data_IF_173117008827
#
_entry.id   IF_173117008827
#
_cell.length_a   1.000
_cell.length_b   1.000
_cell.length_c   1.000
_cell.angle_alpha   90.00
_cell.angle_beta   90.00
_cell.angle_gamma   90.00
#
_symmetry.space_group_name_H-M   'P 1'
#
loop_
_entity.id
_entity.type
_entity.pdbx_description
1 polymer ?
#
# COMPACT_ATOMS: atom_id res chain seq x y z
N UNK A 1 24.73 -22.27 -5.76
CA UNK A 1 23.76 -21.55 -5.57
C UNK A 1 23.43 -20.47 -5.63
N UNK A 2 22.36 -20.13 -6.23
CA UNK A 2 22.10 -18.70 -7.21
C UNK A 2 21.62 -17.43 -5.30
N UNK A 3 22.10 -16.67 -5.36
CA UNK A 3 22.24 -15.88 -4.52
C UNK A 3 20.57 -14.65 -4.92
N UNK A 4 20.04 -15.07 -4.30
CA UNK A 4 18.66 -14.54 -3.99
C UNK A 4 18.63 -13.20 -3.11
N UNK A 5 19.55 -13.12 -2.11
CA UNK A 5 19.51 -11.82 -1.06
C UNK A 5 19.50 -10.41 -1.44
N UNK A 6 20.51 -9.99 -3.21
CA UNK A 6 19.79 -8.91 -3.35
C UNK A 6 18.54 -8.77 -4.24
N UNK A 7 18.66 -9.33 -4.93
CA UNK A 7 16.79 -9.50 -5.82
C UNK A 7 15.93 -9.24 -4.49
N UNK A 8 16.02 -9.77 -3.25
CA UNK A 8 15.01 -10.00 -2.30
C UNK A 8 14.98 -8.41 -1.74
N UNK A 9 16.52 -7.83 -0.95
CA UNK A 9 16.78 -6.43 -0.65
C UNK A 9 16.58 -5.22 -1.85
N UNK A 10 16.21 -6.04 -2.91
CA UNK A 10 15.55 -5.05 -3.58
C UNK A 10 13.98 -4.71 -3.89
N UNK A 11 13.34 -5.79 -3.80
CA UNK A 11 12.01 -6.15 -3.72
C UNK A 11 11.22 -5.31 -2.52
N UNK A 12 12.19 -5.71 -1.46
CA UNK A 12 11.71 -4.94 -0.32
C UNK A 12 11.67 -3.52 -0.18
N UNK A 13 13.45 -2.87 -1.17
CA UNK A 13 13.21 -1.39 -1.07
C UNK A 13 11.88 -0.88 -1.78
N UNK A 14 11.40 -1.37 -3.14
CA UNK A 14 10.33 -0.82 -4.04
C UNK A 14 8.92 -0.86 -3.33
N UNK A 15 8.85 -2.05 -3.03
CA UNK A 15 7.49 -2.52 -1.94
C UNK A 15 7.62 -1.01 -1.27
N UNK A 16 8.75 -1.19 -0.43
CA UNK A 16 8.18 0.07 1.19
C UNK A 16 8.05 1.25 0.60
N UNK A 17 8.87 1.38 -0.81
CA UNK A 17 8.96 3.09 -1.06
C UNK A 17 7.45 3.05 -1.72
N UNK A 18 6.85 2.11 -1.95
CA UNK A 18 5.38 2.05 -2.64
C UNK A 18 4.70 2.69 -1.94
N UNK A 19 5.06 2.29 -0.81
CA UNK A 19 4.14 2.38 0.71
C UNK A 19 4.27 3.55 1.19
N UNK A 20 5.77 4.23 1.57
CA UNK A 20 5.77 5.73 1.89
C UNK A 20 5.31 6.69 0.84
N UNK A 21 5.43 5.87 -0.26
CA UNK A 21 4.65 7.21 -1.59
C UNK A 21 2.93 7.79 -1.08
N UNK A 22 2.62 6.12 -1.07
CA UNK A 22 1.31 5.94 -0.64
C UNK A 22 0.71 6.87 0.47
N UNK A 23 1.17 6.60 1.62
CA UNK A 23 1.18 7.42 3.02
C UNK A 23 1.07 8.70 3.05
N UNK A 24 1.91 9.35 1.87
CA UNK A 24 1.81 11.09 1.69
C UNK A 24 0.45 11.33 0.76
N UNK A 25 -0.45 10.75 0.20
CA UNK A 25 -1.57 11.20 0.05
C UNK A 25 -2.92 11.49 0.99
N UNK A 26 -2.62 10.22 1.87
CA UNK A 26 -3.90 10.02 2.89
C UNK A 26 -4.01 11.34 3.91
N UNK A 27 -2.82 12.02 3.95
CA UNK A 27 -2.87 12.78 5.34
C UNK A 27 -3.77 14.00 5.26
N UNK A 28 -4.15 14.22 3.61
CA UNK A 28 -4.65 15.25 3.31
C UNK A 28 -6.39 15.11 3.75
N UNK A 29 -6.67 13.77 3.70
CA UNK A 29 -8.10 13.27 4.25
C UNK A 29 -8.41 12.60 5.47
N UNK A 30 -7.51 12.57 6.22
CA UNK A 30 -7.05 11.90 7.34
C UNK A 30 -6.43 12.33 8.63
N UNK A 31 -6.37 13.26 9.29
CA UNK A 31 -5.94 13.66 10.43
C UNK A 31 -4.95 12.38 11.18
N UNK A 32 -3.76 11.83 10.61
CA UNK A 32 -3.04 10.91 11.11
C UNK A 32 -1.78 10.97 12.19
N UNK A 33 -2.35 11.07 13.24
CA UNK A 33 -1.16 11.39 14.63
C UNK A 33 -0.62 10.10 14.13
N UNK A 34 1.30 10.65 14.62
CA UNK A 34 2.23 9.97 14.30
C UNK A 34 2.22 8.22 14.66
N UNK A 35 1.62 7.91 15.34
CA UNK A 35 1.16 6.51 15.47
C UNK A 35 0.57 5.80 14.63
N UNK A 36 -0.91 6.18 13.79
CA UNK A 36 -1.26 5.77 12.89
C UNK A 36 0.00 5.37 11.75
N UNK A 37 0.92 6.44 11.60
CA UNK A 37 2.14 5.89 10.17
C UNK A 37 3.01 5.12 10.63
N UNK A 38 3.25 5.05 11.44
CA UNK A 38 4.12 3.97 12.31
C UNK A 38 3.36 2.35 11.80
N UNK A 39 2.00 2.62 12.32
CA UNK A 39 1.66 0.84 11.36
C UNK A 39 1.50 0.93 10.59
N UNK A 40 1.27 2.10 9.60
CA UNK A 40 1.57 1.30 8.20
C UNK A 40 2.36 1.45 7.40
N UNK A 41 3.71 2.05 8.28
CA UNK A 41 4.82 1.79 7.85
C UNK A 41 5.75 0.29 8.28
N UNK A 42 5.48 -0.18 9.49
CA UNK A 42 5.26 -1.57 10.16
C UNK A 42 4.75 -2.51 9.18
N UNK A 43 3.24 -2.71 8.77
CA UNK A 43 2.62 -3.68 7.38
C UNK A 43 3.06 -3.51 6.30
N UNK A 44 3.52 -1.94 5.56
CA UNK A 44 4.48 -1.95 4.38
C UNK A 44 5.30 -2.70 4.63
N UNK A 45 6.43 -2.51 5.58
CA UNK A 45 7.84 -3.54 5.40
C UNK A 45 7.16 -5.04 5.66
N UNK A 46 6.34 -5.45 6.12
CA UNK A 46 6.13 -6.82 6.22
C UNK A 46 5.60 -7.64 4.67
N UNK A 47 4.27 -6.56 4.30
CA UNK A 47 3.87 -6.62 2.79
C UNK A 47 4.85 -6.62 1.83
N UNK A 48 5.50 -5.73 2.37
CA UNK A 48 7.31 -5.67 1.06
C UNK A 48 8.08 -7.10 1.15
N UNK A 49 8.73 -7.39 2.21
CA UNK A 49 9.09 -8.42 2.95
C UNK A 49 8.36 -9.92 2.20
N UNK A 50 6.87 -10.12 2.51
CA UNK A 50 6.79 -11.46 2.06
C UNK A 50 6.59 -11.03 0.60
N UNK A 51 6.17 -10.22 -0.23
CA UNK A 51 6.18 -10.33 -1.60
C UNK A 51 7.53 -10.21 -1.97
N UNK A 52 8.65 -9.81 -1.34
CA UNK A 52 9.50 -9.99 -2.21
C UNK A 52 10.13 -11.37 -1.89
N UNK A 53 9.91 -12.12 -0.98
CA UNK A 53 10.28 -13.90 -0.56
C UNK A 53 10.00 -15.00 -1.17
N UNK A 54 8.37 -14.67 -1.56
CA UNK A 54 7.36 -15.70 -2.44
C UNK A 54 8.20 -15.99 -3.97
N UNK A 55 8.73 -15.12 -4.80
CA UNK A 55 9.44 -16.09 -5.94
C UNK A 55 10.58 -17.02 -5.18
N UNK A 56 11.72 -16.44 -5.02
CA UNK A 56 12.83 -17.47 -4.02
C UNK A 56 12.24 -18.40 -3.65
N UNK A 57 11.17 -18.41 -3.14
CA UNK A 57 10.48 -19.77 -2.09
C UNK A 57 9.73 -20.81 -3.08
N UNK A 58 9.27 -20.00 -4.48
CA UNK A 58 8.50 -20.78 -5.38
C UNK A 58 9.56 -21.65 -6.63
N UNK A 59 11.10 -21.00 -6.27
CA UNK A 59 11.86 -21.87 -7.06
C UNK A 59 12.71 -22.55 -6.15
N UNK A 60 12.44 -22.55 -5.06
CA UNK A 60 13.14 -23.65 -4.12
C UNK A 60 11.87 -24.61 -3.59
N UNK A 61 11.05 -24.51 -3.95
CA UNK A 61 10.00 -25.55 -3.79
C UNK A 61 9.51 -25.21 -2.07
N UNK A 62 9.52 -24.28 -1.70
CA UNK A 62 9.55 -23.24 -0.42
C UNK A 62 7.89 -23.18 0.05
N UNK A 63 6.94 -24.14 -0.39
CA UNK A 63 5.40 -23.84 -0.08
C UNK A 63 5.07 -23.29 0.96
N UNK A 64 5.83 -23.86 2.29
CA UNK A 64 5.51 -23.02 3.55
C UNK A 64 5.44 -21.03 3.47
N UNK A 65 5.87 -20.58 2.09
CA UNK A 65 6.05 -19.05 1.96
C UNK A 65 4.53 -19.03 1.74
N UNK A 66 3.08 -19.98 1.66
CA UNK A 66 1.95 -19.51 1.26
C UNK A 66 1.48 -19.19 1.94
N UNK A 67 1.66 -20.15 3.00
CA UNK A 67 0.88 -19.86 4.52
C UNK A 67 1.49 -18.45 5.07
N UNK A 68 2.37 -17.45 5.12
CA UNK A 68 2.68 -16.70 5.43
C UNK A 68 1.97 -15.38 5.10
N UNK A 69 1.56 -16.04 3.32
CA UNK A 69 0.69 -14.93 2.56
C UNK A 69 -0.12 -14.52 3.26
N UNK A 70 -0.93 -16.09 3.59
CA UNK A 70 -2.30 -15.85 4.47
C UNK A 70 -2.89 -15.09 5.83
N UNK A 71 -1.62 -15.51 6.60
CA UNK A 71 -1.24 -14.86 7.41
C UNK A 71 -1.05 -13.06 7.22
N UNK A 72 -0.23 -12.78 6.34
CA UNK A 72 -0.27 -11.23 5.32
C UNK A 72 -1.92 -11.05 5.27
N UNK A 73 -2.69 -11.80 4.75
CA UNK A 73 -4.04 -11.29 4.85
C UNK A 73 -4.81 -10.83 5.59
N UNK A 74 -4.89 -12.00 6.74
CA UNK A 74 -5.21 -11.77 7.80
C UNK A 74 -5.07 -10.63 8.76
N UNK A 75 -3.57 -9.76 8.45
CA UNK A 75 -2.82 -8.94 9.06
C UNK A 75 -3.61 -7.28 8.74
N UNK A 76 -3.61 -7.24 7.22
CA UNK A 76 -4.57 -6.43 6.16
C UNK A 76 -5.78 -6.03 6.39
N UNK A 77 -6.56 -7.50 6.87
CA UNK A 77 -7.88 -7.59 6.95
C UNK A 77 -8.62 -6.65 8.85
N UNK A 78 -7.48 -6.96 9.42
CA UNK A 78 -7.35 -6.38 10.80
C UNK A 78 -7.12 -4.84 10.57
N UNK A 79 -6.22 -4.36 9.98
CA UNK A 79 -5.86 -2.77 9.68
C UNK A 79 -7.10 -2.29 9.01
N UNK A 80 -7.64 -2.52 8.47
CA UNK A 80 -9.03 -2.29 7.83
C UNK A 80 -9.84 -2.40 9.09
N UNK A 81 -10.33 -3.14 9.63
CA UNK A 81 -11.56 -3.24 10.72
C UNK A 81 -10.82 -2.27 11.98
N UNK A 82 -9.35 -2.09 12.13
CA UNK A 82 -8.70 -0.80 12.65
C UNK A 82 -8.80 0.53 12.37
N UNK A 83 -8.65 0.66 11.26
CA UNK A 83 -8.80 2.30 10.69
C UNK A 83 -10.86 2.39 10.54
N UNK A 84 -11.17 1.49 10.16
CA UNK A 84 -13.15 1.54 10.09
C UNK A 84 -13.29 1.84 11.50
N UNK A 85 -13.31 1.10 12.56
CA UNK A 85 -13.48 1.54 13.48
C UNK A 85 -13.06 2.72 14.39
N UNK A 86 -11.81 3.08 14.13
CA UNK A 86 -11.08 4.15 14.45
C UNK A 86 -11.89 5.54 13.97
N UNK A 87 -12.07 5.57 13.17
CA UNK A 87 -12.70 6.25 11.86
C UNK A 87 -14.44 6.82 12.23
N UNK A 88 -14.94 5.47 12.79
CA UNK A 88 -16.52 5.69 12.91
C UNK A 88 -16.48 5.84 14.56
N UNK A 89 -15.31 6.03 15.72
CA UNK A 89 -15.25 6.58 16.70
C UNK A 89 -14.96 8.15 16.82
N UNK A 90 -14.16 8.47 15.54
CA UNK A 90 -13.90 9.99 15.09
C UNK A 90 -15.23 10.43 14.64
N UNK A 91 -16.09 9.94 14.31
CA UNK A 91 -16.94 10.61 13.60
C UNK A 91 -18.09 10.48 14.26
N UNK A 92 -18.15 10.27 15.17
CA UNK A 92 -19.46 10.25 16.04
C UNK A 92 -19.05 11.69 17.06
N UNK A 93 -17.64 12.27 17.25
CA UNK A 93 -17.35 13.51 17.53
C UNK A 93 -17.63 14.68 16.68
N UNK A 94 -17.70 14.61 15.24
CA UNK A 94 -18.21 15.40 14.03
C UNK A 94 -19.37 16.22 13.92
N UNK A 95 -19.43 17.33 13.63
CA UNK A 95 -20.82 18.06 13.98
C UNK A 95 -21.39 17.57 12.78
N UNK A 96 -21.10 16.95 11.42
CA UNK A 96 -21.87 16.55 10.26
C UNK A 96 -20.50 15.38 10.21
N UNK A 97 -21.74 14.12 10.54
CA UNK A 97 -21.13 12.43 9.94
C UNK A 97 -20.50 12.44 8.13
N UNK A 98 -19.13 11.64 8.19
CA UNK A 98 -19.00 11.55 6.88
C UNK A 98 -20.14 10.61 6.19
N UNK A 99 -20.88 9.62 6.65
CA UNK A 99 -21.47 8.54 6.33
C UNK A 99 -20.46 7.13 6.34
N UNK A 100 -21.49 5.87 6.68
CA UNK A 100 -20.56 4.50 7.05
C UNK A 100 -19.89 4.03 5.38
N UNK A 101 -20.48 4.39 4.43
CA UNK A 101 -20.37 4.39 3.17
C UNK A 101 -18.92 4.67 2.50
N UNK A 102 -18.42 5.90 3.35
CA UNK A 102 -17.33 7.11 3.11
C UNK A 102 -16.47 6.14 3.95
N UNK A 103 -16.35 5.74 5.19
CA UNK A 103 -15.25 5.28 6.09
C UNK A 103 -15.37 3.84 5.67
N UNK A 104 -16.17 2.94 5.01
CA UNK A 104 -15.96 1.90 4.58
C UNK A 104 -14.48 1.96 3.34
N UNK A 105 -15.19 2.93 2.27
CA UNK A 105 -14.12 2.92 1.51
C UNK A 105 -12.75 3.83 1.65
N UNK A 106 -12.52 4.54 2.93
CA UNK A 106 -11.33 4.56 3.18
C UNK A 106 -10.82 3.38 4.27
N UNK A 107 -11.15 2.54 4.35
CA UNK A 107 -10.48 0.96 4.88
C UNK A 107 -10.17 0.20 4.10
N UNK A 108 -11.46 0.41 3.27
CA UNK A 108 -10.57 -0.76 1.98
C UNK A 108 -9.50 -0.29 1.64
N UNK A 109 -9.25 1.40 1.38
CA UNK A 109 -7.81 1.72 0.47
C UNK A 109 -6.90 1.42 1.76
N UNK A 110 -6.98 1.55 2.71
CA UNK A 110 -5.52 1.22 3.52
C UNK A 110 -4.91 -0.25 3.36
N UNK A 111 -6.28 -1.54 3.21
CA UNK A 111 -5.98 -2.40 3.00
C UNK A 111 -5.53 -2.99 1.67
N UNK A 112 -5.93 -2.40 0.58
CA UNK A 112 -6.20 -2.13 -0.75
C UNK A 112 -3.94 -2.08 -1.19
N UNK A 113 -3.66 -0.87 -0.35
CA UNK A 113 -2.23 -0.33 -0.23
C UNK A 113 -1.06 -1.60 0.43
N UNK A 114 -1.59 -2.22 1.44
CA UNK A 114 -0.71 -3.56 1.48
C UNK A 114 -0.57 -4.15 0.50
N UNK A 115 -1.35 -4.92 -0.12
CA UNK A 115 -1.58 -5.52 -1.50
C UNK A 115 -0.84 -4.94 -2.53
N UNK A 116 -1.17 -3.57 -2.97
CA UNK A 116 -0.02 -3.41 -3.99
C UNK A 116 1.75 -3.32 -3.85
N UNK A 117 1.82 -2.98 -2.16
CA UNK A 117 3.18 -2.81 -1.45
C UNK A 117 3.71 -4.81 -2.03
N UNK A 118 3.23 -5.26 -1.91
CA UNK A 118 2.93 -6.75 -1.92
C UNK A 118 3.45 -7.16 -3.37
N UNK A 119 2.65 -6.95 -4.02
CA UNK A 119 2.71 -6.87 -5.91
C UNK A 119 3.85 -6.12 -6.25
N UNK A 120 4.08 -4.92 -5.58
CA UNK A 120 5.66 -3.90 -6.24
C UNK A 120 6.51 -4.98 -5.92
N UNK A 121 6.82 -5.71 -4.61
CA UNK A 121 8.16 -6.39 -3.98
C UNK A 121 8.20 -7.27 -5.21
N UNK A 122 6.80 -7.78 -5.38
CA UNK A 122 7.32 -9.60 -5.89
C UNK A 122 7.33 -9.48 -7.47
N UNK A 123 7.09 -8.59 -7.78
CA UNK A 123 7.03 -8.38 -9.27
C UNK A 123 9.05 -7.59 -10.16
N UNK A 124 9.20 -6.91 -8.63
CA UNK A 124 10.75 -5.75 -9.07
C UNK A 124 11.35 -7.23 -8.40
N UNK A 125 11.07 -8.29 -7.53
CA UNK A 125 11.85 -9.39 -7.09
C UNK A 125 12.29 -10.49 -8.38
N UNK A 126 10.81 -10.84 -8.67
CA UNK A 126 10.90 -11.55 -9.66
C UNK A 126 11.66 -11.02 -11.31
N UNK A 127 11.39 -10.06 -11.48
CA UNK A 127 12.05 -9.44 -12.51
C UNK A 127 14.01 -8.99 -12.25
N UNK A 128 13.86 -9.19 -11.09
CA UNK A 128 15.90 -9.17 -10.74
C UNK A 128 15.69 -10.43 -11.15
N UNK A 129 15.13 -11.48 -10.59
CA UNK A 129 15.69 -13.12 -10.62
C UNK A 129 16.06 -13.81 -11.62
N UNK A 130 15.12 -12.92 -12.89
CA UNK A 130 14.79 -13.71 -14.54
C UNK A 130 15.23 -13.21 -15.43
N UNK A 131 15.96 -11.83 -15.06
CA UNK A 131 16.46 -10.99 -15.80
C UNK A 131 17.69 -10.31 -15.63
N UNK A 132 17.84 -9.73 -14.65
CA UNK A 132 18.94 -8.99 -14.09
C UNK A 132 18.45 -7.93 -13.22
N UNK A 133 19.53 -7.55 -11.92
CA UNK A 133 19.21 -6.62 -10.66
C UNK A 133 18.69 -5.65 -11.60
N UNK A 134 19.81 -4.77 -12.47
CA UNK A 134 19.24 -3.65 -13.73
C UNK A 134 17.92 -3.79 -14.28
N UNK A 135 17.59 -4.82 -14.37
CA UNK A 135 16.17 -5.16 -15.19
C UNK A 135 14.88 -4.81 -13.99
N UNK A 136 15.05 -5.49 -12.90
CA UNK A 136 14.31 -5.49 -11.75
C UNK A 136 14.36 -3.86 -10.95
N UNK A 137 15.26 -3.38 -10.90
CA UNK A 137 15.25 -1.67 -10.43
C UNK A 137 14.60 -0.86 -11.20
N UNK A 138 14.70 -0.97 -12.58
CA UNK A 138 14.02 -0.12 -13.81
C UNK A 138 12.46 -1.09 -13.87
N UNK A 139 11.64 -2.07 -13.58
CA UNK A 139 10.62 -2.58 -13.14
C UNK A 139 10.39 -2.10 -12.26
N UNK A 140 10.81 -2.01 -10.98
CA UNK A 140 10.55 -1.60 -10.07
C UNK A 140 9.80 0.09 -9.73
N UNK A 141 11.01 1.21 -10.38
CA UNK A 141 10.88 2.52 -10.95
C UNK A 141 9.28 2.80 -11.66
N UNK A 142 9.63 1.94 -12.83
CA UNK A 142 8.25 2.19 -13.76
C UNK A 142 6.88 2.04 -12.62
N UNK A 143 6.81 0.93 -12.07
CA UNK A 143 5.75 0.65 -10.65
C UNK A 143 5.55 1.53 -10.06
N UNK A 144 6.60 2.50 -9.16
CA UNK A 144 6.83 3.28 -8.44
C UNK A 144 5.98 4.80 -9.30
N UNK A 145 6.04 4.99 -10.89
CA UNK A 145 6.15 5.99 -11.35
C UNK A 145 4.17 6.09 -11.85
N UNK A 146 4.26 4.28 -12.00
CA UNK A 146 2.35 4.10 -11.84
C UNK A 146 1.42 4.47 -10.85
N UNK A 147 2.34 4.12 -9.55
CA UNK A 147 1.48 4.72 -8.34
C UNK A 147 0.91 5.72 -8.27
N UNK A 148 2.65 6.55 -8.83
CA UNK A 148 2.73 8.10 -8.03
C UNK A 148 1.24 8.81 -9.20
N UNK A 149 1.36 8.31 -10.83
CA UNK A 149 0.35 9.12 -11.75
C UNK A 149 -1.07 8.81 -10.85
N UNK A 150 -1.01 7.56 -11.35
CA UNK A 150 -3.12 7.26 -9.97
C UNK A 150 -3.32 7.87 -9.17
N UNK A 151 -2.42 7.89 -8.14
CA UNK A 151 -2.63 8.77 -6.98
C UNK A 151 -2.84 10.54 -7.42
N UNK A 152 -2.01 10.97 -8.22
CA UNK A 152 -2.17 12.10 -8.52
C UNK A 152 -3.43 12.58 -9.69
N UNK A 153 -3.81 11.76 -10.37
CA UNK A 153 -5.07 11.47 -10.97
C UNK A 153 -6.36 11.66 -9.82
N UNK A 154 -6.29 11.31 -8.75
CA UNK A 154 -7.93 11.24 -7.88
C UNK A 154 -7.62 12.44 -7.28
N UNK A 155 -6.23 12.51 -6.72
CA UNK A 155 -6.34 14.36 -5.96
C UNK A 155 -6.92 15.15 -6.93
N UNK A 156 -6.31 15.29 -8.39
CA UNK A 156 -7.01 16.25 -9.43
C UNK A 156 -8.68 16.77 -9.17
N UNK A 157 -9.32 15.26 -9.34
CA UNK A 157 -10.76 15.36 -9.26
C UNK A 157 -11.55 15.53 -8.16
N UNK A 158 -10.87 15.68 -7.00
CA UNK A 158 -11.53 15.92 -5.63
C UNK A 158 -11.06 16.90 -5.42
N UNK A 159 -10.07 18.23 -6.06
CA UNK A 159 -9.89 19.24 -5.95
C UNK A 159 -10.58 19.69 -6.97
N UNK A 160 -10.96 19.46 -8.04
CA UNK A 160 -11.86 19.95 -9.41
C UNK A 160 -13.49 19.63 -8.55
N UNK A 161 -13.61 18.84 -7.83
CA UNK A 161 -15.35 18.47 -7.53
C UNK A 161 -15.54 19.71 -5.94
N UNK A 162 -14.33 19.95 -5.25
CA UNK A 162 -14.43 21.00 -4.01
C UNK A 162 -14.66 22.41 -4.64
N UNK A 163 -13.96 23.04 -6.14
CA UNK A 163 -14.64 24.15 -7.18
C UNK A 163 -15.96 24.25 -7.21
N UNK A 164 -16.34 23.24 -7.82
CA UNK A 164 -17.83 22.92 -8.37
C UNK A 164 -18.59 23.55 -7.17
N UNK A 165 -18.38 22.86 -6.12
CA UNK A 165 -19.51 22.99 -4.75
C UNK A 165 -19.46 24.63 -4.43
N UNK A 166 -18.36 25.10 -3.97
CA UNK A 166 -18.51 26.60 -4.32
C UNK A 166 -18.70 27.43 -5.31
N UNK A 167 -19.09 27.32 -6.52
CA UNK A 167 -19.93 27.45 -7.43
C UNK A 167 -21.26 27.98 -7.83
N UNK A 168 -22.03 27.48 -6.87
CA UNK A 168 -23.63 27.42 -7.37
C UNK A 168 -23.74 27.78 -5.39
N UNK A 169 -23.56 28.63 -5.29
CA UNK A 169 -23.93 29.24 -3.53
C UNK A 169 -24.16 30.85 -4.21
N UNK A 170 -25.29 31.35 -4.96
CA UNK A 170 -25.64 32.20 -5.62
C UNK A 170 -27.05 32.74 -6.26
#
# INVERSE_FOLDING_TARGET
>A
MTDYTFPVIIGVIFGMAARLYMLRTDYRQYPTYIHGQVIHIALGFIASGLGAIIMPALIQEEFTAITFLTLAATQFRDVRNMERNTLTQMDSYELVSRGSTYIEGIAIAFESRNYIAILTALITTTACIFFSLVVGTVVGSILLFFHGKAINVRQSIKGYRQHSKRGTSL
#
